data_IF_026592037604
#
_entry.id   IF_026592037604
#
_cell.length_a   1.000
_cell.length_b   1.000
_cell.length_c   1.000
_cell.angle_alpha   90.00
_cell.angle_beta   90.00
_cell.angle_gamma   90.00
#
_symmetry.space_group_name_H-M   'P 1'
#
loop_
_entity.id
_entity.type
_entity.pdbx_description
1 polymer ?
#
# COMPACT_ATOMS: atom_id res chain seq x y z
N UNK A 1 22.03 0.51 -20.64
CA UNK A 1 20.91 1.10 -20.23
C UNK A 1 21.74 1.64 -19.82
N UNK A 2 21.30 3.69 -20.30
CA UNK A 2 21.44 4.67 -19.02
C UNK A 2 20.63 4.79 -18.18
N UNK A 3 21.22 5.08 -16.62
CA UNK A 3 20.60 4.52 -15.52
C UNK A 3 19.32 5.81 -15.43
N UNK A 4 19.56 6.98 -16.54
CA UNK A 4 18.45 7.38 -16.60
C UNK A 4 17.44 7.23 -16.79
N UNK A 5 17.07 6.45 -18.03
CA UNK A 5 15.96 5.85 -18.81
C UNK A 5 15.11 4.88 -17.76
N UNK A 6 15.68 4.45 -16.89
CA UNK A 6 15.22 3.65 -15.79
C UNK A 6 14.27 4.37 -15.03
N UNK A 7 15.01 5.32 -14.15
CA UNK A 7 14.62 6.12 -13.33
C UNK A 7 13.17 7.23 -13.87
N UNK A 8 13.00 7.52 -15.18
CA UNK A 8 12.46 8.15 -15.83
C UNK A 8 10.76 7.16 -15.76
N UNK A 9 10.98 5.96 -16.43
CA UNK A 9 9.71 4.99 -16.06
C UNK A 9 9.48 4.45 -14.90
N UNK A 10 10.22 4.86 -13.48
CA UNK A 10 9.60 4.39 -12.38
C UNK A 10 9.06 5.71 -12.00
N UNK A 11 9.46 6.38 -12.39
CA UNK A 11 8.12 7.94 -11.52
C UNK A 11 7.38 7.99 -12.38
N UNK A 12 6.97 7.43 -13.68
CA UNK A 12 5.93 7.61 -14.67
C UNK A 12 5.19 6.09 -14.24
N UNK A 13 5.57 4.91 -13.33
CA UNK A 13 4.49 3.99 -13.34
C UNK A 13 4.15 4.74 -11.79
N UNK A 14 4.94 5.13 -10.81
CA UNK A 14 4.68 5.26 -9.43
C UNK A 14 3.71 6.31 -9.95
N UNK A 15 3.81 7.63 -10.21
CA UNK A 15 2.68 8.63 -10.59
C UNK A 15 1.20 7.98 -10.93
N UNK A 16 0.93 6.81 -12.08
CA UNK A 16 -0.11 6.35 -12.31
C UNK A 16 -0.67 5.27 -11.51
N UNK A 17 0.46 4.89 -10.42
CA UNK A 17 -0.17 4.03 -9.38
C UNK A 17 -0.99 4.99 -8.34
N UNK A 18 -0.42 6.01 -8.28
CA UNK A 18 -0.91 6.74 -7.35
C UNK A 18 -2.08 7.42 -7.50
N UNK A 19 -2.48 7.69 -8.82
CA UNK A 19 -3.52 7.63 -9.03
C UNK A 19 -4.61 6.63 -9.23
N UNK A 20 -4.51 5.87 -9.65
CA UNK A 20 -5.64 4.51 -9.47
C UNK A 20 -6.05 4.25 -8.20
N UNK A 21 -6.26 4.49 -7.17
CA UNK A 21 -6.82 4.19 -5.67
C UNK A 21 -6.97 5.66 -5.38
N UNK A 22 -7.38 6.96 -5.87
CA UNK A 22 -8.58 7.75 -5.85
C UNK A 22 -9.38 7.79 -7.23
N UNK A 23 -9.03 6.94 -8.28
CA UNK A 23 -9.86 6.82 -9.61
C UNK A 23 -11.25 5.98 -8.77
N UNK A 24 -10.68 5.16 -8.39
CA UNK A 24 -11.18 3.74 -8.34
C UNK A 24 -12.26 3.99 -7.05
N UNK A 25 -11.80 5.22 -5.89
CA UNK A 25 -12.89 5.15 -5.30
C UNK A 25 -14.20 6.30 -5.96
N UNK A 26 -13.67 7.10 -5.99
CA UNK A 26 -14.54 8.28 -7.11
C UNK A 26 -15.80 7.14 -8.02
N UNK A 27 -15.15 6.21 -8.91
CA UNK A 27 -15.77 5.50 -9.54
C UNK A 27 -16.90 4.18 -9.08
N UNK A 28 -16.32 3.95 -7.47
CA UNK A 28 -16.80 2.93 -6.67
C UNK A 28 -18.53 3.56 -5.75
N UNK A 29 -18.08 4.90 -5.81
CA UNK A 29 -18.89 6.08 -5.12
C UNK A 29 -20.34 6.23 -6.08
N UNK A 30 -19.94 6.61 -7.38
CA UNK A 30 -20.63 6.86 -8.74
C UNK A 30 -21.37 5.50 -8.51
N UNK A 31 -20.85 4.61 -8.66
CA UNK A 31 -21.54 3.02 -9.06
C UNK A 31 -22.86 2.89 -8.08
N UNK A 32 -22.45 2.76 -6.63
CA UNK A 32 -22.85 2.90 -5.79
C UNK A 32 -23.96 3.98 -5.53
N UNK A 33 -24.24 4.77 -6.17
CA UNK A 33 -25.41 5.47 -6.02
C UNK A 33 -26.54 4.70 -6.90
N UNK A 34 -26.07 3.92 -8.11
CA UNK A 34 -27.04 2.77 -9.08
C UNK A 34 -27.29 1.59 -8.28
N UNK A 35 -25.95 0.94 -7.69
CA UNK A 35 -26.33 0.03 -7.50
C UNK A 35 -26.41 -0.55 -6.21
N UNK A 36 -26.88 -1.37 -5.80
CA UNK A 36 -27.50 -1.84 -4.16
C UNK A 36 -27.52 -3.15 -4.23
N UNK A 37 -26.28 -4.46 -4.43
CA UNK A 37 -26.35 -5.58 -4.70
C UNK A 37 -27.06 -6.51 -3.54
N UNK A 38 -26.38 -5.23 -2.21
CA UNK A 38 -27.00 -6.99 -0.79
C UNK A 38 -27.75 -5.43 -0.28
N UNK A 39 -28.37 -6.47 0.90
CA UNK A 39 -28.83 -5.86 2.04
C UNK A 39 -27.36 -5.25 3.19
N UNK A 40 -28.22 -3.85 3.57
CA UNK A 40 -27.32 -3.34 4.60
C UNK A 40 -26.41 -4.27 5.28
N UNK A 41 -26.95 -5.01 5.97
CA UNK A 41 -26.71 -6.09 7.01
C UNK A 41 -25.29 -6.93 7.02
N UNK A 42 -25.53 -7.36 5.50
CA UNK A 42 -25.17 -8.39 4.43
C UNK A 42 -23.26 -7.57 3.97
N UNK A 43 -24.11 -6.32 3.27
CA UNK A 43 -22.89 -5.35 2.90
C UNK A 43 -22.23 -4.58 4.12
N UNK A 44 -22.47 -4.69 5.28
CA UNK A 44 -21.43 -4.04 6.18
C UNK A 44 -20.43 -5.28 6.68
N UNK A 45 -21.06 -6.30 7.27
CA UNK A 45 -20.24 -7.71 7.27
C UNK A 45 -18.95 -7.73 6.31
N UNK A 46 -19.76 -7.64 4.68
CA UNK A 46 -18.66 -7.65 3.74
C UNK A 46 -17.50 -6.79 3.90
N UNK A 47 -17.88 -5.85 4.30
CA UNK A 47 -17.00 -4.30 4.04
C UNK A 47 -15.80 -4.58 5.39
N UNK A 48 -16.11 -4.77 6.78
CA UNK A 48 -15.57 -5.53 7.62
C UNK A 48 -14.53 -6.47 7.51
N UNK A 49 -14.99 -7.78 6.26
CA UNK A 49 -14.35 -8.83 6.49
C UNK A 49 -13.08 -7.88 5.41
N UNK A 50 -13.17 -7.82 4.29
CA UNK A 50 -12.34 -6.90 3.06
C UNK A 50 -11.63 -5.61 3.89
N UNK A 51 -12.17 -4.92 4.65
CA UNK A 51 -11.32 -3.94 5.68
C UNK A 51 -9.99 -4.89 6.66
N UNK A 52 -10.59 -5.76 6.97
CA UNK A 52 -9.61 -6.51 7.77
C UNK A 52 -8.72 -7.45 6.73
N UNK A 53 -8.79 -8.01 5.84
CA UNK A 53 -8.01 -8.41 4.40
C UNK A 53 -6.71 -7.00 4.26
N UNK A 54 -7.55 -6.06 3.59
CA UNK A 54 -6.73 -4.84 3.61
C UNK A 54 -5.69 -4.81 4.54
N UNK A 55 -5.97 -4.32 5.34
CA UNK A 55 -5.25 -4.57 6.71
C UNK A 55 -3.80 -5.65 6.42
N UNK A 56 -4.55 -6.57 6.64
CA UNK A 56 -3.63 -7.65 6.46
C UNK A 56 -2.64 -7.62 5.24
N UNK A 57 -2.79 -7.28 4.02
CA UNK A 57 -2.32 -6.82 3.41
C UNK A 57 -1.41 -5.80 3.20
N UNK A 58 -1.90 -4.58 3.55
CA UNK A 58 -1.09 -3.72 4.33
C UNK A 58 0.31 -3.70 5.05
N UNK A 59 0.04 -4.39 5.56
CA UNK A 59 1.20 -4.94 6.90
C UNK A 59 1.82 -5.91 6.05
N UNK A 60 1.54 -6.60 5.26
CA UNK A 60 2.49 -7.49 4.47
C UNK A 60 3.23 -6.71 3.35
N UNK A 61 2.50 -5.38 2.77
CA UNK A 61 3.17 -4.65 1.75
C UNK A 61 4.25 -3.78 2.87
N UNK A 62 3.93 -3.61 4.00
CA UNK A 62 4.73 -2.50 5.15
C UNK A 62 6.36 -3.30 5.33
N UNK A 63 6.22 -5.11 5.50
CA UNK A 63 7.20 -5.80 5.72
C UNK A 63 8.03 -5.62 4.13
N UNK A 64 7.60 -5.82 3.01
CA UNK A 64 8.27 -5.49 2.09
C UNK A 64 9.19 -4.26 1.92
N UNK A 65 8.45 -3.06 2.07
CA UNK A 65 8.91 -2.20 2.37
C UNK A 65 10.16 -2.19 3.12
N UNK A 66 9.88 -2.64 4.55
CA UNK A 66 11.27 -2.74 5.52
C UNK A 66 12.07 -3.77 5.15
N UNK A 67 11.97 -4.26 4.34
CA UNK A 67 13.01 -5.19 3.74
C UNK A 67 14.59 -4.27 2.78
N UNK A 68 13.98 -3.12 2.56
CA UNK A 68 14.86 -2.30 1.72
C UNK A 68 15.81 -2.04 2.64
N UNK A 69 15.18 -2.05 4.02
CA UNK A 69 16.34 -0.49 4.51
C UNK A 69 17.45 -2.06 5.29
N UNK A 70 17.29 -3.18 5.09
CA UNK A 70 18.53 -4.14 5.40
C UNK A 70 19.33 -3.99 4.56
N UNK A 71 20.73 -4.09 5.11
CA UNK A 71 21.55 -3.93 4.78
C UNK A 71 22.27 -5.12 3.81
N UNK A 72 21.58 -6.46 3.70
CA UNK A 72 21.81 -7.69 3.04
C UNK A 72 21.22 -7.91 1.73
N UNK A 73 20.24 -6.79 1.38
CA UNK A 73 19.53 -6.60 0.13
C UNK A 73 20.70 -5.23 -1.05
N UNK A 74 21.61 -5.85 -0.97
CA UNK A 74 22.37 -5.23 -2.40
C UNK A 74 22.38 -5.68 -3.49
N UNK A 75 21.38 -6.66 -3.85
CA UNK A 75 21.21 -6.47 -5.47
C UNK A 75 19.98 -5.62 -5.58
N UNK A 76 20.40 -4.69 -6.84
CA UNK A 76 19.22 -3.78 -6.95
C UNK A 76 18.36 -4.50 -8.11
N UNK A 77 17.99 -5.87 -8.35
CA UNK A 77 16.87 -6.62 -8.88
C UNK A 77 16.40 -7.12 -7.70
N UNK A 78 16.84 -7.49 -6.71
CA UNK A 78 15.50 -7.61 -5.25
C UNK A 78 14.69 -6.87 -5.52
N UNK A 79 15.29 -5.55 -5.25
CA UNK A 79 14.76 -4.27 -4.67
C UNK A 79 13.76 -3.35 -5.38
N UNK A 80 14.27 -3.98 -6.67
CA UNK A 80 12.79 -3.46 -7.85
C UNK A 80 11.80 -4.51 -8.13
N UNK A 81 11.92 -5.76 -7.50
CA UNK A 81 10.88 -7.24 -7.30
C UNK A 81 10.43 -6.80 -6.08
N UNK A 82 10.83 -6.72 -5.33
CA UNK A 82 10.11 -6.27 -3.82
C UNK A 82 8.69 -4.90 -3.59
N UNK A 83 9.71 -3.62 -3.75
CA UNK A 83 8.79 -2.42 -4.49
C UNK A 83 7.79 -2.96 -5.33
N UNK A 84 7.74 -3.79 -6.66
CA UNK A 84 6.82 -3.89 -7.16
C UNK A 84 6.00 -4.68 -6.81
N UNK A 85 6.52 -5.63 -5.66
CA UNK A 85 5.25 -6.62 -5.03
C UNK A 85 4.27 -5.55 -4.52
N UNK A 86 4.90 -4.52 -3.08
CA UNK A 86 4.36 -3.86 -2.94
C UNK A 86 3.61 -2.76 -3.35
N UNK A 87 3.74 -2.27 -4.74
CA UNK A 87 3.06 -1.46 -5.16
C UNK A 87 1.93 -2.02 -5.65
N UNK A 88 1.73 -2.74 -6.19
CA UNK A 88 0.49 -4.37 -6.92
C UNK A 88 -0.32 -3.95 -5.86
N UNK A 89 0.13 -4.69 -4.17
CA UNK A 89 -0.62 -4.45 -3.35
C UNK A 89 -1.58 -3.49 -2.77
N UNK A 90 -0.83 -2.36 -2.43
CA UNK A 90 -1.33 -0.97 -2.38
C UNK A 90 -1.55 -0.94 -3.64
N UNK A 91 -1.25 -0.05 -4.65
CA UNK A 91 -1.88 0.43 -5.74
C UNK A 91 -3.08 -0.21 -6.07
N UNK A 92 -2.55 -1.61 -6.25
CA UNK A 92 -4.03 -2.33 -7.59
C UNK A 92 -4.82 -3.24 -6.37
N UNK A 93 -4.41 -3.86 -5.74
CA UNK A 93 -5.21 -5.14 -4.75
C UNK A 93 -6.75 -4.23 -3.74
N UNK A 94 -5.76 -3.63 -2.70
CA UNK A 94 -6.63 -2.95 -1.99
C UNK A 94 -7.46 -1.79 -2.37
N UNK A 95 -7.27 -0.96 -3.55
CA UNK A 95 -8.49 -0.24 -3.97
C UNK A 95 -9.41 -1.29 -4.68
N UNK A 96 -8.87 -1.85 -5.25
CA UNK A 96 -9.89 -3.35 -5.70
C UNK A 96 -10.72 -3.97 -4.64
N UNK A 97 -9.94 -4.17 -3.36
CA UNK A 97 -11.17 -4.74 -2.36
C UNK A 97 -12.00 -3.37 -2.07
N UNK A 98 -11.32 -2.19 -1.96
CA UNK A 98 -11.98 -0.75 -1.67
C UNK A 98 -13.50 -0.79 -2.78
N UNK A 99 -13.42 -1.04 -3.92
CA UNK A 99 -14.21 -0.42 -4.99
C UNK A 99 -15.30 -1.64 -4.61
N UNK A 100 -15.04 -3.07 -4.13
CA UNK A 100 -15.98 -3.98 -4.00
C UNK A 100 -16.46 -3.70 -2.86
N UNK A 101 -16.00 -3.34 -1.51
CA UNK A 101 -16.33 -3.29 -0.14
C UNK A 101 -17.27 -1.94 -0.31
N UNK A 102 -17.00 -0.93 -1.18
CA UNK A 102 -18.01 0.53 -0.83
C UNK A 102 -19.49 0.25 -2.00
N UNK A 103 -19.09 -1.00 -2.84
CA UNK A 103 -20.07 -1.18 -3.96
C UNK A 103 -21.57 -2.38 -2.81
N UNK A 104 -20.99 -3.33 -2.07
CA UNK A 104 -21.51 -4.31 -0.89
C UNK A 104 -22.11 -3.04 -0.17
N UNK A 105 -21.80 -1.82 0.64
CA UNK A 105 -22.03 -1.11 1.66
C UNK A 105 -23.23 -0.14 0.87
N UNK A 106 -22.64 0.55 -0.20
CA UNK A 106 -23.68 1.37 -0.74
C UNK A 106 -24.04 2.57 -0.34
N UNK A 107 -24.99 3.32 -1.19
CA UNK A 107 -25.16 4.84 -0.63
C UNK A 107 -26.22 4.48 0.63
N UNK A 108 -25.45 6.01 1.95
CA UNK A 108 -25.05 6.60 1.80
C UNK A 108 -23.31 6.37 2.22
N UNK A 109 -23.32 5.26 2.67
CA UNK A 109 -21.79 5.07 3.88
C UNK A 109 -20.71 4.57 2.82
N UNK A 110 -21.06 4.78 1.79
CA UNK A 110 -20.10 4.08 0.18
C UNK A 110 -18.81 5.10 0.16
N UNK A 111 -18.80 6.32 0.28
CA UNK A 111 -18.20 7.57 0.61
C UNK A 111 -16.92 7.15 1.37
N UNK A 112 -17.52 7.03 2.72
CA UNK A 112 -16.84 6.79 3.99
C UNK A 112 -15.39 5.63 3.89
N UNK A 113 -16.25 4.66 3.41
CA UNK A 113 -15.66 3.21 2.97
C UNK A 113 -14.58 3.54 1.86
N UNK A 114 -14.79 4.07 0.47
CA UNK A 114 -14.39 4.02 -0.34
C UNK A 114 -12.67 5.16 0.12
N UNK A 115 -13.11 6.27 1.20
CA UNK A 115 -11.84 6.85 1.34
C UNK A 115 -10.93 6.39 2.29
N UNK A 116 -12.00 5.18 3.14
CA UNK A 116 -10.53 4.80 4.11
C UNK A 116 -9.70 3.25 3.42
N UNK A 117 -10.24 2.83 2.42
CA UNK A 117 -9.37 1.88 1.25
C UNK A 117 -8.21 3.00 0.60
N UNK A 118 -8.77 4.17 0.18
CA UNK A 118 -8.09 4.83 -0.51
C UNK A 118 -6.77 5.37 0.17
N UNK A 119 -7.42 6.16 1.79
CA UNK A 119 -6.24 6.15 2.79
C UNK A 119 -5.25 5.08 3.25
N UNK A 120 -5.61 3.93 3.07
CA UNK A 120 -4.80 2.70 3.05
C UNK A 120 -3.50 2.59 2.19
N UNK A 121 -4.16 2.74 0.61
CA UNK A 121 -3.50 3.13 0.15
C UNK A 121 -2.64 3.48 -0.34
N UNK A 122 -2.94 5.06 -0.47
CA UNK A 122 -1.99 5.88 -0.69
C UNK A 122 -1.21 6.07 0.62
N UNK A 123 -0.99 6.16 1.66
CA UNK A 123 -0.32 6.02 3.03
C UNK A 123 0.54 4.51 2.76
N UNK A 124 0.23 3.67 2.61
CA UNK A 124 1.41 3.00 2.17
C UNK A 124 2.48 2.82 0.57
N UNK A 125 1.52 3.51 -0.10
CA UNK A 125 2.23 4.18 -1.70
C UNK A 125 3.50 4.77 -1.56
N UNK A 126 2.82 6.11 -0.31
CA UNK A 126 4.05 7.30 -0.24
C UNK A 126 5.03 6.56 0.80
N UNK A 127 4.68 5.48 1.69
CA UNK A 127 5.87 5.21 2.77
C UNK A 127 6.85 4.00 1.34
N UNK A 128 6.24 3.44 0.55
CA UNK A 128 7.23 2.44 -0.62
C UNK A 128 8.13 3.92 -1.32
N UNK A 129 7.26 4.42 -2.04
CA UNK A 129 7.99 5.15 -2.90
C UNK A 129 9.33 6.30 -2.07
N UNK A 130 9.19 6.26 -1.17
CA UNK A 130 10.09 7.20 -0.02
C UNK A 130 11.29 6.27 0.26
N UNK A 131 10.73 5.32 0.85
CA UNK A 131 12.25 4.34 1.22
C UNK A 131 12.54 3.72 -0.08
N UNK A 132 12.03 3.62 -1.57
CA UNK A 132 12.98 2.88 -2.87
C UNK A 132 13.67 4.35 -2.90
N UNK A 133 12.90 5.31 -3.43
CA UNK A 133 13.74 6.79 -3.74
C UNK A 133 15.05 6.81 -2.74
N UNK A 134 14.81 6.99 -1.10
CA UNK A 134 16.13 6.65 -0.63
C UNK A 134 16.89 5.72 -0.45
N UNK A 135 16.44 4.41 -0.90
CA UNK A 135 17.44 3.40 -1.24
C UNK A 135 18.69 3.50 -2.20
N UNK A 136 17.86 4.21 -3.62
CA UNK A 136 18.43 4.73 -4.64
C UNK A 136 19.40 5.58 -4.87
N UNK A 137 19.34 6.57 -4.07
CA UNK A 137 19.93 7.99 -3.98
C UNK A 137 21.13 7.83 -2.71
N UNK A 138 21.38 6.92 -1.98
CA UNK A 138 21.86 6.33 -0.99
C UNK A 138 21.85 7.03 -0.02
N UNK A 139 20.15 7.75 0.13
CA UNK A 139 20.19 8.77 1.62
C UNK A 139 19.78 7.82 2.63
N UNK A 140 19.43 6.53 2.68
CA UNK A 140 19.11 5.58 4.07
C UNK A 140 20.60 5.87 4.78
N UNK A 141 19.97 6.40 5.99
CA UNK A 141 20.48 6.73 7.20
C UNK A 141 19.62 5.34 7.95
N UNK A 142 20.84 4.36 8.13
CA UNK A 142 20.49 3.30 9.03
C UNK A 142 19.46 3.28 9.90
N UNK A 143 18.59 2.73 10.28
CA UNK A 143 17.74 2.90 11.78
C UNK A 143 19.41 3.05 12.86
N UNK A 144 19.44 3.83 13.95
CA UNK A 144 20.17 3.74 14.88
C UNK A 144 20.03 2.28 15.45
N UNK A 145 21.19 1.17 15.24
CA UNK A 145 21.25 0.12 15.72
C UNK A 145 20.60 -0.08 17.81
N UNK A 146 19.64 -0.48 17.50
CA UNK A 146 19.51 -0.61 19.29
C UNK A 146 20.62 -0.97 19.66
N UNK A 147 21.20 -0.56 20.79
CA UNK A 147 22.32 -0.84 21.47
C UNK A 147 21.49 -2.02 22.27
N UNK A 148 22.07 -3.60 22.14
CA UNK A 148 21.65 -4.45 23.06
C UNK A 148 22.45 -4.33 24.30
N UNK A 149 21.80 -3.46 25.42
CA UNK A 149 22.34 -2.99 26.15
C UNK A 149 22.23 -4.73 27.41
N UNK A 150 23.93 -5.15 27.29
CA UNK A 150 24.14 -6.74 27.89
C UNK A 150 23.35 -6.25 29.28
N UNK A 151 22.41 -6.74 29.56
CA UNK A 151 21.89 -6.62 31.09
C UNK A 151 23.05 -7.51 31.53
N UNK A 152 23.92 -7.53 32.79
CA UNK A 152 25.09 -8.52 33.07
C UNK A 152 24.38 -9.38 33.80
N UNK A 153 24.91 -10.64 33.29
CA UNK A 153 24.22 -11.72 34.41
C UNK A 153 24.73 -11.67 35.65
N UNK A 154 24.11 -11.38 36.81
CA UNK A 154 24.16 -11.15 38.00
C UNK A 154 24.76 -13.05 38.35
N UNK A 155 25.83 -12.97 38.74
CA UNK A 155 26.20 -14.51 39.46
C UNK A 155 25.67 -14.59 41.23
#
# INVERSE_FOLDING_TARGET
MPEDALELRYKEITAWMLTLPPFLALLSCYLSLSVHPFDRDLGARISIVLMITAMFLFITADRYIRLFISPNVEDRSQIVMLYRRAMVLLGVVIPVLGLISTLAVGYPDAPLTALSFTAISLSGLGSAWKRFYDKLTGKMIPPPEEKKEKKPVRK
#
